data_IF_343072421192
#
_entry.id   IF_343072421192
#
_cell.length_a   1.000
_cell.length_b   1.000
_cell.length_c   1.000
_cell.angle_alpha   90.00
_cell.angle_beta   90.00
_cell.angle_gamma   90.00
#
_symmetry.space_group_name_H-M   'P 1'
#
loop_
_entity.id
_entity.type
_entity.pdbx_description
1 polymer ?
#
# COMPACT_ATOMS: atom_id res chain seq x y z
N UNK A 1 3.74 3.60 22.77
CA UNK A 1 4.35 4.52 21.66
C UNK A 1 2.53 3.72 20.43
N UNK A 2 1.60 4.71 20.18
CA UNK A 2 1.01 4.02 19.97
C UNK A 2 0.98 3.58 18.47
N UNK A 3 0.68 2.94 17.50
CA UNK A 3 1.36 2.75 15.87
C UNK A 3 -0.19 2.73 15.43
N UNK A 4 -0.55 4.25 15.01
CA UNK A 4 -1.18 4.50 13.93
C UNK A 4 -1.10 4.28 12.98
N UNK A 5 -1.65 2.84 12.21
CA UNK A 5 -2.62 2.57 11.19
C UNK A 5 -3.15 3.68 10.75
N UNK A 6 -3.12 4.46 9.96
CA UNK A 6 -3.95 6.05 9.22
C UNK A 6 -4.44 4.55 7.84
N UNK A 7 -5.48 4.33 8.03
CA UNK A 7 -6.45 3.82 7.14
C UNK A 7 -7.51 4.43 6.54
N UNK A 8 -7.26 5.66 5.30
CA UNK A 8 -7.68 6.28 4.73
C UNK A 8 -8.64 5.29 3.36
N UNK A 9 -9.76 4.83 3.78
CA UNK A 9 -10.86 4.21 3.53
C UNK A 9 -11.62 2.57 3.91
N UNK A 10 -12.88 2.71 3.84
CA UNK A 10 -13.63 1.31 4.43
C UNK A 10 -13.17 0.21 3.54
N UNK A 11 -11.75 -0.08 3.59
CA UNK A 11 -11.21 -1.38 2.87
C UNK A 11 -11.65 -2.35 3.81
N UNK A 12 -12.35 -3.87 2.49
CA UNK A 12 -12.29 -4.92 2.99
C UNK A 12 -11.40 -5.71 3.78
N UNK A 13 -11.84 -6.10 5.41
CA UNK A 13 -10.26 -6.48 6.08
C UNK A 13 -9.38 -7.68 5.04
N UNK A 14 -9.82 -8.27 4.17
CA UNK A 14 -8.97 -9.39 3.79
C UNK A 14 -8.13 -8.60 2.69
N UNK A 15 -8.31 -7.35 1.94
CA UNK A 15 -7.18 -6.79 1.47
C UNK A 15 -6.11 -5.74 2.56
N UNK A 16 -6.51 -5.31 3.42
CA UNK A 16 -5.22 -4.70 4.68
C UNK A 16 -4.16 -5.79 5.02
N UNK A 17 -4.97 -6.96 5.51
CA UNK A 17 -4.27 -8.53 5.81
C UNK A 17 -2.97 -8.23 4.71
N UNK A 18 -3.45 -8.47 3.33
CA UNK A 18 -2.58 -8.88 2.27
C UNK A 18 -1.63 -7.75 2.15
N UNK A 19 -1.68 -6.36 2.37
CA UNK A 19 -1.06 -5.23 2.24
C UNK A 19 0.30 -5.63 3.31
N UNK A 20 -0.44 -5.59 4.18
CA UNK A 20 0.54 -5.87 5.56
C UNK A 20 1.07 -6.88 5.16
N UNK A 21 0.93 -7.74 4.75
CA UNK A 21 1.64 -9.66 4.24
C UNK A 21 3.00 -8.87 3.35
N UNK A 22 2.67 -7.96 2.37
CA UNK A 22 3.55 -7.16 1.22
C UNK A 22 4.60 -6.31 1.79
N UNK A 23 4.05 -5.88 3.20
CA UNK A 23 4.86 -4.83 4.24
C UNK A 23 6.07 -5.81 4.61
N UNK A 24 5.70 -6.23 4.97
CA UNK A 24 6.65 -7.83 5.66
C UNK A 24 8.00 -8.28 4.64
N UNK A 25 7.20 -8.10 3.11
CA UNK A 25 8.24 -8.34 2.03
C UNK A 25 9.11 -7.56 2.24
N UNK A 26 8.40 -6.42 1.79
CA UNK A 26 9.42 -4.94 1.51
C UNK A 26 10.51 -4.89 2.99
N UNK A 27 10.14 -5.14 4.41
CA UNK A 27 11.77 -5.52 4.66
C UNK A 27 12.42 -6.58 4.95
N UNK A 28 12.01 -7.69 3.78
CA UNK A 28 13.03 -8.86 4.07
C UNK A 28 13.94 -7.80 2.39
N UNK A 29 12.96 -7.32 1.65
CA UNK A 29 14.18 -6.70 0.40
C UNK A 29 14.54 -5.61 0.44
N UNK A 30 14.37 -4.49 1.86
CA UNK A 30 15.40 -3.54 1.65
C UNK A 30 14.77 -2.45 1.15
N UNK A 31 13.31 -2.75 0.56
CA UNK A 31 12.46 -1.46 -0.28
C UNK A 31 12.29 -0.52 0.88
N UNK A 32 12.31 0.88 0.21
CA UNK A 32 11.60 2.11 0.75
C UNK A 32 10.11 2.38 0.41
N UNK A 33 10.29 1.91 -1.14
CA UNK A 33 8.51 1.79 -1.52
C UNK A 33 8.09 0.73 -2.41
N UNK A 34 6.63 0.68 -2.18
CA UNK A 34 6.56 -0.46 -2.89
C UNK A 34 5.03 -0.20 -3.53
N UNK A 35 4.98 -0.14 -4.68
CA UNK A 35 3.32 0.09 -5.51
C UNK A 35 2.99 -1.00 -5.90
N UNK A 36 1.72 -1.12 -6.07
CA UNK A 36 0.60 -2.35 -6.10
C UNK A 36 -0.21 -1.73 -7.56
N UNK A 37 -0.33 -2.13 -8.23
CA UNK A 37 -1.17 -1.59 -9.64
C UNK A 37 -2.25 -2.75 -9.16
N UNK A 38 -3.20 -1.63 -9.24
CA UNK A 38 -4.61 -2.90 -8.71
C UNK A 38 -5.89 -2.21 -9.54
N UNK A 39 -6.96 -2.77 -10.19
CA UNK A 39 -7.83 -2.73 -10.85
C UNK A 39 -8.40 -1.17 -10.39
N UNK A 40 -9.24 -1.27 -9.08
CA UNK A 40 -10.21 -0.16 -8.46
C UNK A 40 -9.73 0.30 -6.95
N UNK A 41 -8.65 -0.04 -6.90
CA UNK A 41 -8.38 0.32 -5.21
C UNK A 41 -7.43 0.94 -4.87
N UNK A 42 -7.95 2.01 -4.13
CA UNK A 42 -6.75 2.81 -3.64
C UNK A 42 -6.64 2.53 -2.15
N UNK A 43 -4.92 2.82 -1.63
CA UNK A 43 -4.19 1.97 -0.63
C UNK A 43 -3.38 2.57 -0.34
N UNK A 44 -3.28 3.43 0.83
CA UNK A 44 -1.83 4.11 1.14
C UNK A 44 -1.55 3.43 2.89
N UNK A 45 -0.49 2.62 2.85
CA UNK A 45 0.04 2.35 4.40
C UNK A 45 1.46 2.82 4.43
N UNK A 46 1.86 3.89 5.24
CA UNK A 46 3.31 3.87 6.00
C UNK A 46 3.57 3.38 7.17
N UNK A 47 4.62 2.65 7.12
CA UNK A 47 4.75 1.73 8.48
C UNK A 47 6.49 1.94 8.75
N UNK A 48 6.69 1.91 9.87
CA UNK A 48 8.53 1.91 9.96
C UNK A 48 9.18 2.47 8.54
N UNK A 49 9.01 3.45 8.46
CA UNK A 49 9.41 4.62 7.00
C UNK A 49 9.17 4.13 5.75
N UNK A 50 8.28 2.99 5.85
CA UNK A 50 8.18 2.25 4.68
C UNK A 50 6.67 3.02 3.87
N UNK A 51 6.78 2.79 2.42
CA UNK A 51 5.41 3.72 1.87
C UNK A 51 4.78 2.25 1.17
N UNK A 52 3.67 1.62 1.15
CA UNK A 52 2.98 0.76 0.63
C UNK A 52 1.92 1.79 -0.13
N UNK A 53 1.71 1.80 -1.32
CA UNK A 53 0.77 2.92 -2.41
C UNK A 53 -0.14 1.35 -2.89
N UNK A 54 -1.35 1.27 -3.18
CA UNK A 54 -2.02 0.77 -4.33
C UNK A 54 -2.34 1.74 -4.79
N UNK A 55 -2.23 1.53 -6.17
CA UNK A 55 -3.06 2.91 -7.10
C UNK A 55 -3.34 1.59 -7.95
N UNK A 56 -5.12 2.62 -8.31
CA UNK A 56 -5.73 1.67 -9.78
C UNK A 56 -5.07 2.04 -10.60
N UNK A 57 -5.27 1.64 -11.46
CA UNK A 57 -4.17 0.86 -13.07
C UNK A 57 -4.83 2.10 -14.06
N UNK A 58 -6.11 2.96 -13.99
CA UNK A 58 -6.42 4.29 -14.65
C UNK A 58 -5.24 5.08 -13.97
N UNK A 59 -5.58 5.57 -12.95
CA UNK A 59 -4.41 5.98 -12.02
C UNK A 59 -3.30 6.44 -12.12
N UNK A 60 -2.49 5.09 -12.51
CA UNK A 60 -1.20 4.99 -12.54
C UNK A 60 -1.16 5.72 -14.21
N UNK A 61 -1.63 4.96 -15.26
CA UNK A 61 -1.23 5.43 -16.56
C UNK A 61 -1.40 6.72 -16.48
N UNK A 62 -2.62 7.43 -15.87
CA UNK A 62 -2.82 8.85 -15.74
C UNK A 62 -1.43 9.98 -15.10
N UNK A 63 -0.35 8.99 -14.71
CA UNK A 63 0.54 9.10 -14.61
C UNK A 63 1.68 9.38 -15.38
N UNK A 64 1.49 8.56 -16.34
CA UNK A 64 2.81 8.38 -17.12
C UNK A 64 2.82 9.14 -18.38
N UNK A 65 1.27 9.22 -18.97
CA UNK A 65 0.95 10.01 -19.82
C UNK A 65 1.35 11.82 -19.09
#
# INVERSE_FOLDING_TARGET
MAFGVKIENRQRPKFVTKAKALLKLSEVYSLKHLEIITFNSELSIVQNGKHIKATPIWKWLGTII
#
